data_IF_861126943981
#
_entry.id   IF_861126943981
#
_cell.length_a   1.000
_cell.length_b   1.000
_cell.length_c   1.000
_cell.angle_alpha   90.00
_cell.angle_beta   90.00
_cell.angle_gamma   90.00
#
_symmetry.space_group_name_H-M   'P 1'
#
loop_
_entity.id
_entity.type
_entity.pdbx_description
1 polymer ?
#
# COMPACT_ATOMS: atom_id res chain seq x y z
N UNK A 1 37.76 -83.18 -29.90
CA UNK A 1 37.15 -81.70 -30.50
C UNK A 1 35.85 -82.15 -29.72
N UNK A 2 35.92 -81.23 -28.22
CA UNK A 2 35.85 -79.91 -28.12
C UNK A 2 34.39 -79.21 -28.35
N UNK A 3 33.75 -79.23 -26.92
CA UNK A 3 32.68 -78.31 -27.13
C UNK A 3 33.01 -77.02 -27.27
N UNK A 4 32.11 -75.72 -27.51
CA UNK A 4 31.94 -74.47 -26.62
C UNK A 4 30.47 -74.12 -26.33
N UNK A 5 30.23 -74.26 -24.83
CA UNK A 5 29.27 -73.72 -24.48
C UNK A 5 29.34 -71.69 -24.82
N UNK A 6 28.19 -71.01 -24.39
CA UNK A 6 28.06 -69.65 -24.56
C UNK A 6 26.83 -69.81 -23.31
N UNK A 7 27.47 -68.86 -22.18
CA UNK A 7 27.00 -67.96 -21.49
C UNK A 7 25.56 -67.11 -21.38
N UNK A 8 25.28 -67.28 -19.97
CA UNK A 8 24.46 -66.89 -19.48
C UNK A 8 23.98 -65.34 -19.87
N UNK A 9 22.74 -64.30 -20.26
CA UNK A 9 22.42 -63.47 -19.90
C UNK A 9 21.00 -63.98 -19.53
N UNK A 10 20.60 -63.63 -18.00
CA UNK A 10 19.38 -62.80 -17.11
C UNK A 10 19.21 -61.62 -17.59
N UNK A 11 18.07 -61.22 -18.12
CA UNK A 11 17.31 -60.13 -18.06
C UNK A 11 16.99 -59.74 -16.44
N UNK A 12 17.30 -58.84 -16.11
CA UNK A 12 17.52 -58.03 -14.48
C UNK A 12 15.99 -57.70 -14.87
N UNK A 13 15.31 -58.24 -13.39
CA UNK A 13 13.73 -57.59 -13.58
C UNK A 13 13.38 -56.45 -13.90
N UNK A 14 11.95 -56.13 -14.58
CA UNK A 14 11.34 -54.85 -14.87
C UNK A 14 10.70 -54.71 -13.90
N UNK A 15 10.75 -54.33 -12.66
CA UNK A 15 10.02 -53.61 -11.64
C UNK A 15 8.15 -53.24 -12.61
N UNK A 16 8.02 -53.93 -13.07
CA UNK A 16 6.32 -53.99 -13.70
C UNK A 16 6.14 -53.03 -12.27
N UNK A 17 5.76 -51.41 -12.48
CA UNK A 17 5.10 -51.09 -11.69
C UNK A 17 3.65 -51.20 -11.30
N UNK A 18 3.36 -52.09 -10.83
CA UNK A 18 1.36 -52.40 -10.60
C UNK A 18 1.47 -51.28 -9.60
N UNK A 19 -0.06 -50.27 -10.07
CA UNK A 19 -0.30 -49.67 -9.68
C UNK A 19 -1.05 -50.02 -8.46
N UNK A 20 -1.01 -50.23 -7.72
CA UNK A 20 -1.26 -51.10 -6.73
C UNK A 20 -2.90 -50.09 -6.01
N UNK A 21 -3.59 -50.32 -5.68
CA UNK A 21 -4.49 -49.63 -5.27
C UNK A 21 -4.27 -48.56 -3.95
N UNK A 22 -2.92 -48.90 -3.19
CA UNK A 22 -2.69 -47.96 -2.37
C UNK A 22 -2.15 -46.83 -2.75
N UNK A 23 -1.25 -46.84 -3.75
CA UNK A 23 -0.80 -45.90 -4.40
C UNK A 23 -1.77 -44.87 -5.19
N UNK A 24 -2.88 -44.93 -5.64
CA UNK A 24 -3.71 -44.41 -5.42
C UNK A 24 -4.72 -43.36 -4.58
N UNK A 25 -4.87 -44.19 -3.45
CA UNK A 25 -5.20 -43.96 -2.23
C UNK A 25 -4.33 -42.51 -1.49
N UNK A 26 -2.75 -43.06 -1.91
CA UNK A 26 -2.07 -41.64 -1.80
C UNK A 26 -1.99 -40.54 -2.32
N UNK A 27 -2.03 -40.88 -3.46
CA UNK A 27 -2.76 -39.72 -4.45
C UNK A 27 -3.76 -38.81 -4.10
N UNK A 28 -4.77 -39.40 -4.35
CA UNK A 28 -6.24 -38.85 -3.67
C UNK A 28 -5.90 -38.02 -2.86
N UNK A 29 -5.40 -38.63 -1.13
CA UNK A 29 -4.95 -37.58 0.24
C UNK A 29 -4.56 -36.70 -0.35
N UNK A 30 -3.24 -36.57 -1.38
CA UNK A 30 -2.33 -35.43 -1.27
C UNK A 30 -2.90 -34.48 -2.20
N UNK A 31 -3.59 -35.05 -3.43
CA UNK A 31 -4.61 -33.82 -4.17
C UNK A 31 -5.81 -33.18 -3.37
N UNK A 32 -6.50 -34.11 -2.15
CA UNK A 32 -7.41 -33.91 -1.35
C UNK A 32 -6.79 -32.56 -0.68
N UNK A 33 -5.44 -32.85 0.47
CA UNK A 33 -5.38 -32.11 1.35
C UNK A 33 -4.66 -30.57 0.84
N UNK A 34 -3.88 -30.47 -0.28
CA UNK A 34 -3.66 -29.95 -1.57
C UNK A 34 -5.14 -29.20 -1.79
N UNK A 35 -5.53 -29.58 -2.37
CA UNK A 35 -7.19 -28.92 -2.72
C UNK A 35 -7.53 -28.36 -1.14
N UNK A 36 -7.64 -28.83 -0.04
CA UNK A 36 -8.48 -28.04 0.53
C UNK A 36 -7.18 -27.31 1.59
N UNK A 37 -6.23 -27.50 1.52
CA UNK A 37 -5.48 -25.99 1.61
C UNK A 37 -5.61 -24.62 0.68
N UNK A 38 -5.59 -24.88 -0.30
CA UNK A 38 -6.40 -23.90 -1.69
C UNK A 38 -7.36 -23.03 -1.55
N UNK A 39 -8.49 -24.40 -1.27
CA UNK A 39 -9.92 -23.96 -0.64
C UNK A 39 -9.76 -22.99 0.75
N UNK A 40 -9.07 -23.31 1.62
CA UNK A 40 -9.25 -22.92 2.94
C UNK A 40 -8.15 -21.75 2.85
N UNK A 41 -7.03 -21.26 1.65
CA UNK A 41 -6.92 -20.23 1.43
C UNK A 41 -7.83 -19.01 0.81
N UNK A 42 -8.71 -18.10 1.26
CA UNK A 42 -9.65 -17.56 0.28
C UNK A 42 -8.38 -16.59 -0.06
N UNK A 43 -8.79 -16.28 -1.27
CA UNK A 43 -8.25 -15.79 -2.43
C UNK A 43 -7.77 -14.27 -1.49
N UNK A 44 -6.57 -14.09 -1.15
CA UNK A 44 -6.55 -12.39 -0.51
C UNK A 44 -6.82 -11.92 -1.33
N UNK A 45 -8.00 -11.15 -1.66
CA UNK A 45 -8.20 -9.80 -2.62
C UNK A 45 -7.21 -9.26 -2.05
N UNK A 46 -5.89 -8.74 -2.84
CA UNK A 46 -5.19 -7.48 -2.66
C UNK A 46 -5.85 -6.51 -3.18
N UNK A 47 -6.40 -5.88 -2.64
CA UNK A 47 -7.55 -4.62 -3.20
C UNK A 47 -6.10 -3.31 -3.22
N UNK A 48 -5.77 -3.48 -4.41
CA UNK A 48 -4.51 -2.57 -4.82
C UNK A 48 -5.70 -1.24 -4.78
N UNK A 49 -4.68 -0.59 -3.00
CA UNK A 49 -5.33 0.76 -3.37
C UNK A 49 -4.58 1.31 -4.28
N UNK A 50 -5.74 1.80 -4.93
CA UNK A 50 -5.41 2.37 -5.94
C UNK A 50 -5.67 4.00 -5.51
N UNK A 51 -4.82 4.76 -5.70
CA UNK A 51 -4.94 6.52 -5.23
C UNK A 51 -5.91 7.39 -5.98
N UNK A 52 -5.90 6.74 -7.13
CA UNK A 52 -7.29 7.24 -8.08
C UNK A 52 -8.32 6.75 -8.08
N UNK A 53 -9.05 5.75 -7.09
CA UNK A 53 -10.52 5.26 -6.59
C UNK A 53 -10.98 6.85 -6.00
N UNK A 54 -10.01 7.32 -5.04
CA UNK A 54 -10.75 8.72 -4.87
C UNK A 54 -10.85 9.71 -5.34
N UNK A 55 -10.09 9.54 -6.55
CA UNK A 55 -10.02 10.74 -7.43
C UNK A 55 -11.14 10.83 -8.32
N UNK A 56 -11.62 9.44 -9.32
CA UNK A 56 -13.02 9.49 -9.66
C UNK A 56 -13.92 9.51 -9.02
N UNK A 57 -14.29 9.26 -7.51
CA UNK A 57 -15.52 9.80 -6.79
C UNK A 57 -15.74 11.46 -6.86
N UNK A 58 -14.12 11.92 -6.69
CA UNK A 58 -14.61 13.80 -6.92
C UNK A 58 -14.69 14.36 -8.27
N UNK A 59 -14.44 13.42 -9.71
CA UNK A 59 -14.62 13.82 -10.72
C UNK A 59 -16.16 13.65 -10.75
N UNK A 60 -16.74 12.77 -10.42
CA UNK A 60 -18.38 11.69 -10.53
C UNK A 60 -18.67 12.78 -10.36
N UNK A 61 -18.74 13.82 -9.27
CA UNK A 61 -19.26 14.38 -8.48
C UNK A 61 -19.65 16.09 -8.88
N UNK A 62 -18.92 16.51 -9.80
CA UNK A 62 -18.35 17.57 -10.50
C UNK A 62 -19.43 17.56 -11.82
N UNK A 63 -19.72 15.98 -12.54
CA UNK A 63 -20.61 16.01 -13.98
C UNK A 63 -21.80 15.26 -13.83
N UNK A 64 -22.74 15.84 -13.16
CA UNK A 64 -24.18 15.44 -13.09
C UNK A 64 -24.73 16.44 -12.54
N UNK A 65 -25.59 17.31 -13.70
CA UNK A 65 -26.23 18.17 -13.59
C UNK A 65 -27.52 17.71 -12.73
N UNK A 66 -27.58 18.34 -11.11
CA UNK A 66 -29.30 19.08 -10.51
C UNK A 66 -29.01 18.97 -9.07
N UNK A 67 -29.01 20.24 -8.28
CA UNK A 67 -28.75 20.59 -7.09
C UNK A 67 -29.64 19.60 -6.31
N UNK A 68 -29.05 18.29 -6.19
CA UNK A 68 -29.91 17.43 -4.65
C UNK A 68 -27.92 18.15 -3.67
N UNK A 69 -28.79 18.70 -2.65
CA UNK A 69 -27.41 19.70 -1.05
C UNK A 69 -27.13 17.91 -0.87
N UNK A 70 -26.23 17.65 -1.47
CA UNK A 70 -25.66 16.53 -0.34
C UNK A 70 -24.78 17.59 0.58
N UNK A 71 -24.69 17.18 1.64
CA UNK A 71 -23.62 17.95 2.45
C UNK A 71 -21.99 17.92 1.69
N UNK A 72 -21.28 19.17 1.60
CA UNK A 72 -20.04 19.33 1.13
C UNK A 72 -19.61 18.10 2.37
N UNK A 73 -19.06 16.84 1.54
CA UNK A 73 -18.03 16.28 2.83
C UNK A 73 -17.56 17.31 3.63
N UNK A 74 -18.38 16.62 5.00
CA UNK A 74 -17.55 17.05 6.15
C UNK A 74 -15.98 17.03 5.70
N UNK A 75 -14.56 18.29 5.89
CA UNK A 75 -13.32 17.89 5.56
C UNK A 75 -12.87 17.26 7.00
N UNK A 76 -12.36 15.95 6.56
CA UNK A 76 -12.18 14.88 6.98
C UNK A 76 -10.31 14.88 7.61
N UNK A 77 -10.37 16.16 8.53
CA UNK A 77 -8.81 16.66 9.13
C UNK A 77 -8.65 16.09 10.33
N UNK A 78 -9.05 14.83 10.10
CA UNK A 78 -8.26 13.87 11.35
C UNK A 78 -7.46 12.79 10.72
N UNK A 79 -6.43 13.53 9.99
CA UNK A 79 -5.89 12.38 9.25
C UNK A 79 -5.30 10.79 10.10
N UNK A 80 -4.75 10.86 11.46
CA UNK A 80 -4.57 10.08 12.35
C UNK A 80 -5.61 8.94 12.48
N UNK A 81 -6.94 9.27 12.41
CA UNK A 81 -8.16 8.06 12.35
C UNK A 81 -8.09 7.27 11.04
N UNK A 82 -7.29 8.19 9.99
CA UNK A 82 -7.39 7.61 8.49
C UNK A 82 -6.24 6.63 8.49
N UNK A 83 -5.12 7.03 9.10
CA UNK A 83 -4.07 5.72 8.68
C UNK A 83 -4.29 4.92 9.42
N UNK A 84 -4.59 4.62 10.90
CA UNK A 84 -5.00 3.76 11.65
C UNK A 84 -6.03 3.13 10.86
N UNK A 85 -7.58 3.42 10.38
CA UNK A 85 -8.11 2.69 10.06
C UNK A 85 -8.21 1.37 8.92
N UNK A 86 -6.93 2.52 7.77
CA UNK A 86 -6.51 1.99 6.68
C UNK A 86 -5.23 1.06 6.73
N UNK A 87 -4.38 0.94 7.95
CA UNK A 87 -3.00 0.77 8.30
C UNK A 87 -2.27 1.29 7.34
N UNK A 88 -2.26 3.08 6.80
CA UNK A 88 -1.05 3.16 6.31
C UNK A 88 -0.16 3.76 7.33
N UNK A 89 1.04 3.39 6.61
CA UNK A 89 2.43 3.39 7.16
C UNK A 89 2.75 4.64 7.04
N UNK A 90 3.01 5.73 6.05
CA UNK A 90 3.53 6.63 5.38
C UNK A 90 2.25 7.55 5.37
N UNK A 91 2.80 8.80 5.53
CA UNK A 91 1.60 10.04 4.99
C UNK A 91 2.68 10.88 4.51
N UNK A 92 1.75 11.31 2.77
CA UNK A 92 2.79 12.37 2.31
C UNK A 92 1.36 13.75 2.04
N UNK A 93 1.95 14.85 2.38
CA UNK A 93 1.70 16.30 2.60
C UNK A 93 2.39 16.53 1.02
N UNK A 94 1.04 17.71 0.52
CA UNK A 94 1.33 18.70 -0.16
C UNK A 94 1.14 19.68 -0.29
N UNK A 95 1.83 20.60 -0.09
CA UNK A 95 1.29 21.78 -0.47
C UNK A 95 1.75 22.43 -1.92
N UNK A 96 0.60 22.93 -2.71
CA UNK A 96 0.47 22.89 -4.02
C UNK A 96 0.00 24.00 -4.69
N UNK A 97 0.63 24.98 -5.84
CA UNK A 97 -0.45 25.45 -6.66
C UNK A 97 -1.17 24.80 -7.78
N UNK A 98 -0.13 24.60 -8.74
CA UNK A 98 -0.46 24.16 -9.63
C UNK A 98 -0.55 22.53 -10.09
N UNK A 99 -0.51 22.16 -8.87
CA UNK A 99 -0.31 20.22 -8.82
C UNK A 99 0.85 19.46 -9.27
N UNK A 100 2.31 20.36 -8.85
CA UNK A 100 3.35 19.68 -9.41
C UNK A 100 3.90 18.55 -8.21
N UNK A 101 3.29 19.51 -6.52
CA UNK A 101 3.94 18.59 -5.54
C UNK A 101 2.99 17.80 -5.10
N UNK A 102 2.00 17.47 -5.70
CA UNK A 102 0.62 16.95 -6.07
C UNK A 102 1.00 15.43 -6.67
N UNK A 103 1.53 15.57 -7.60
CA UNK A 103 1.30 14.90 -8.32
C UNK A 103 3.17 14.15 -8.16
N UNK A 104 4.20 14.46 -7.56
CA UNK A 104 5.22 14.07 -6.75
C UNK A 104 4.69 13.41 -5.69
N UNK A 105 4.11 13.62 -4.94
CA UNK A 105 3.61 12.95 -3.53
C UNK A 105 2.86 11.75 -3.97
N UNK A 106 1.80 11.39 -5.02
CA UNK A 106 1.22 10.74 -5.74
C UNK A 106 2.16 9.60 -6.30
N UNK A 107 3.06 10.33 -6.96
CA UNK A 107 4.30 9.54 -8.13
C UNK A 107 5.18 8.59 -6.73
N UNK A 108 5.81 9.39 -6.09
CA UNK A 108 6.33 8.46 -4.30
C UNK A 108 5.67 7.55 -3.94
N UNK A 109 4.67 7.89 -3.30
CA UNK A 109 3.64 7.01 -2.87
C UNK A 109 2.99 5.73 -3.83
N UNK A 110 2.90 6.09 -4.87
CA UNK A 110 2.83 5.16 -5.68
C UNK A 110 4.36 3.92 -5.89
N UNK A 111 5.32 4.02 -5.60
CA UNK A 111 6.37 3.94 -5.89
C UNK A 111 6.94 3.13 -4.77
N UNK A 112 6.19 3.63 -3.20
CA UNK A 112 6.78 3.01 -2.34
C UNK A 112 5.78 2.01 -2.19
N UNK A 113 4.94 2.19 -2.41
CA UNK A 113 3.55 0.60 -2.19
C UNK A 113 3.99 -0.18 -3.26
N UNK A 114 4.31 -0.36 -4.34
CA UNK A 114 5.03 -1.01 -5.48
C UNK A 114 6.04 -1.57 -4.99
N UNK A 115 7.26 -0.58 -4.41
CA UNK A 115 8.26 -1.40 -4.45
C UNK A 115 8.83 -2.06 -2.57
N UNK A 116 7.77 -1.75 -2.04
CA UNK A 116 8.06 -2.03 -0.61
C UNK A 116 6.56 -2.47 0.01
N UNK A 117 5.53 -2.37 -0.66
CA UNK A 117 4.51 -3.18 -0.10
C UNK A 117 3.34 -2.38 0.91
N UNK A 118 4.54 -0.70 0.77
CA UNK A 118 3.83 -0.09 1.89
C UNK A 118 2.46 0.97 1.93
N UNK A 119 1.78 0.45 2.58
CA UNK A 119 0.66 1.39 2.37
C UNK A 119 0.53 2.95 2.78
N UNK A 120 0.51 4.36 1.83
CA UNK A 120 0.49 5.32 2.08
C UNK A 120 -0.78 5.70 1.66
N UNK A 121 -0.88 7.15 2.62
CA UNK A 121 -1.98 8.23 2.64
C UNK A 121 -0.99 9.13 1.86
N UNK A 122 -1.78 10.04 0.79
CA UNK A 122 -1.44 11.16 -0.23
C UNK A 122 -2.64 12.24 0.62
N UNK A 123 -2.18 13.10 0.67
CA UNK A 123 -3.38 14.45 0.50
C UNK A 123 -3.07 15.90 1.12
N UNK A 124 -4.01 16.41 0.91
CA UNK A 124 -3.95 18.32 0.87
C UNK A 124 -3.65 18.54 2.54
N UNK A 125 -2.17 19.71 2.48
CA UNK A 125 -2.10 19.86 3.98
C UNK A 125 -3.15 20.96 4.24
N UNK A 126 -3.80 21.73 3.54
CA UNK A 126 -4.88 22.28 3.94
C UNK A 126 -6.23 21.12 4.23
N UNK A 127 -6.13 20.06 4.52
CA UNK A 127 -7.72 18.90 4.34
C UNK A 127 -7.00 18.28 5.87
N UNK A 128 -6.14 18.91 6.75
CA UNK A 128 -5.27 18.22 7.74
C UNK A 128 -5.12 18.90 9.10
N UNK A 129 -5.82 18.49 10.24
CA UNK A 129 -5.28 19.04 11.68
C UNK A 129 -4.00 19.07 11.65
N UNK A 130 -2.95 19.87 11.37
CA UNK A 130 -1.45 19.64 11.77
C UNK A 130 -1.34 19.34 13.33
N UNK A 131 -1.98 20.21 14.13
CA UNK A 131 -1.91 19.49 15.69
C UNK A 131 -1.89 18.26 15.93
N UNK A 132 -2.36 17.45 14.87
CA UNK A 132 -2.14 16.12 15.29
C UNK A 132 -1.19 15.49 14.68
N UNK A 133 -0.40 15.99 14.16
CA UNK A 133 1.23 15.68 13.59
C UNK A 133 1.67 15.03 15.33
N UNK A 134 1.48 15.74 16.27
CA UNK A 134 2.37 15.32 17.45
C UNK A 134 1.85 13.58 17.92
N UNK A 135 0.50 13.59 17.29
CA UNK A 135 -0.16 11.88 17.63
C UNK A 135 0.24 10.68 16.45
N UNK A 136 0.99 11.04 15.53
CA UNK A 136 1.57 10.56 14.69
C UNK A 136 2.23 9.27 15.57
N UNK A 137 2.07 7.80 14.95
CA UNK A 137 2.74 6.81 16.07
C UNK A 137 4.60 6.59 15.44
N UNK A 138 4.82 5.91 16.64
CA UNK A 138 6.38 6.17 16.44
C UNK A 138 6.86 5.06 15.22
N UNK A 139 5.86 4.19 14.90
CA UNK A 139 6.04 3.66 13.50
C UNK A 139 6.04 3.80 12.16
N UNK A 140 5.58 5.07 12.32
CA UNK A 140 4.59 6.00 11.15
C UNK A 140 5.79 6.80 10.55
N UNK A 141 5.78 7.60 9.24
CA UNK A 141 6.48 8.51 8.61
C UNK A 141 5.49 9.45 7.85
N UNK A 142 6.02 10.46 8.13
CA UNK A 142 5.35 11.87 7.76
C UNK A 142 6.46 12.04 6.49
N UNK A 143 6.12 12.66 5.04
CA UNK A 143 6.82 13.11 4.04
C UNK A 143 5.64 14.90 3.68
N UNK A 144 7.00 15.91 3.69
CA UNK A 144 6.07 16.90 3.29
C UNK A 144 6.43 17.30 1.63
N UNK A 145 5.67 17.83 0.68
CA UNK A 145 6.49 17.63 -0.38
C UNK A 145 5.67 19.10 -0.82
N UNK A 146 6.34 20.31 -0.46
CA UNK A 146 6.25 21.98 -0.31
C UNK A 146 7.09 22.38 -1.50
N UNK A 147 5.44 22.87 -2.04
CA UNK A 147 6.13 23.75 -3.52
C UNK A 147 6.03 25.69 -2.94
N UNK A 148 6.81 26.71 -3.05
CA UNK A 148 7.18 27.71 -2.67
C UNK A 148 6.39 28.34 -4.13
N UNK A 149 5.51 29.70 -3.66
CA UNK A 149 4.72 30.90 -5.13
C UNK A 149 6.07 32.06 -4.78
N UNK A 150 6.00 32.66 -5.59
CA UNK A 150 6.85 34.01 -5.66
C UNK A 150 8.28 34.19 -5.32
N UNK A 151 8.34 35.00 -4.43
CA UNK A 151 9.80 35.20 -3.55
C UNK A 151 9.85 34.18 -2.49
N UNK A 152 9.76 32.95 -2.77
CA UNK A 152 9.59 32.22 -0.90
C UNK A 152 8.11 31.96 -0.54
N UNK A 153 7.16 32.49 -0.40
CA UNK A 153 6.00 32.45 0.23
C UNK A 153 5.60 31.25 0.05
N UNK A 154 4.52 30.24 0.72
CA UNK A 154 4.01 29.08 0.89
C UNK A 154 2.83 29.04 -0.47
N UNK A 155 2.48 27.98 -0.76
CA UNK A 155 1.48 27.97 -1.76
C UNK A 155 0.20 27.77 -0.67
N UNK A 156 -1.01 28.98 -1.24
CA UNK A 156 -1.96 29.15 -1.03
C UNK A 156 -2.72 27.91 0.46
N UNK A 157 -2.35 26.90 -0.48
CA UNK A 157 -3.37 25.69 0.45
C UNK A 157 -2.24 25.23 1.90
N UNK A 158 -0.76 25.53 1.94
CA UNK A 158 -0.03 25.87 3.05
C UNK A 158 0.24 27.04 4.12
N UNK A 159 -0.79 27.87 3.63
CA UNK A 159 -0.65 29.55 4.52
C UNK A 159 -0.64 28.62 6.22
N UNK A 160 -1.94 28.02 6.38
CA UNK A 160 -2.39 27.98 8.01
C UNK A 160 -1.39 27.14 8.23
N UNK A 161 -0.33 25.57 7.65
CA UNK A 161 0.63 24.91 8.15
C UNK A 161 1.86 26.01 8.59
N UNK A 162 2.29 26.78 7.48
CA UNK A 162 3.23 27.54 7.57
C UNK A 162 3.45 28.56 8.66
N UNK A 163 2.23 29.55 8.89
CA UNK A 163 2.08 29.98 10.15
C UNK A 163 1.73 29.29 11.14
N UNK A 164 1.55 28.35 11.51
CA UNK A 164 1.57 27.22 12.68
C UNK A 164 3.22 27.26 13.05
N UNK A 165 3.72 26.87 12.13
CA UNK A 165 5.27 26.63 11.88
C UNK A 165 6.28 27.88 12.16
N UNK A 166 5.59 28.59 12.13
CA UNK A 166 6.54 30.18 12.47
C UNK A 166 5.92 31.01 13.48
N UNK A 167 4.93 30.65 14.00
CA UNK A 167 4.22 31.58 14.87
C UNK A 167 4.37 30.94 16.41
N UNK A 168 4.72 29.53 16.36
CA UNK A 168 4.95 28.89 17.61
C UNK A 168 6.03 29.16 18.22
N UNK A 169 6.36 29.81 19.00
CA UNK A 169 7.37 30.65 19.68
C UNK A 169 8.83 29.47 19.98
N UNK A 170 10.11 30.33 19.47
CA UNK A 170 11.37 29.48 19.65
C UNK A 170 11.72 29.74 20.84
N UNK A 171 10.37 29.94 21.68
CA UNK A 171 11.04 29.60 23.63
C UNK A 171 11.28 28.09 23.89
N UNK A 172 12.47 27.92 23.94
CA UNK A 172 13.19 26.60 23.99
C UNK A 172 14.62 26.52 23.89
N UNK A 173 15.36 27.28 23.45
CA UNK A 173 16.99 27.03 23.43
C UNK A 173 17.66 28.14 23.77
N UNK A 174 17.30 28.88 25.32
CA UNK A 174 18.05 29.91 26.03
C UNK A 174 19.15 28.74 26.30
N UNK A 175 20.22 29.13 25.68
CA UNK A 175 21.79 28.16 25.58
C UNK A 175 21.80 29.31 27.49
N UNK A 176 21.41 28.62 28.52
CA UNK A 176 22.05 29.20 29.73
C UNK A 176 23.66 28.81 29.89
N UNK A 177 24.55 30.16 29.80
CA UNK A 177 26.10 29.98 29.75
C UNK A 177 26.45 29.13 30.85
#
# INVERSE_FOLDING_TARGET
>A
METPEPSSHHPSGVSSFSLEFSDLFVLALVLGVAGLYLFRKPPAKQERYNPFDNFKEQLNDSTAGAPLIKPKAAKDLDFIKKIRNNGQKVVFFYGSQTGTAEDLASRLAKEASQRFGIKCLVTDIEDCDMALLNQLPSDHLAVFLMATYGEGEPTDNAIDFWEHLTNGDPEGDEFIP
#
